data_IF_669095422289
#
_entry.id   IF_669095422289
#
_cell.length_a   1.000
_cell.length_b   1.000
_cell.length_c   1.000
_cell.angle_alpha   90.00
_cell.angle_beta   90.00
_cell.angle_gamma   90.00
#
_symmetry.space_group_name_H-M   'P 1'
#
loop_
_entity.id
_entity.type
_entity.pdbx_description
1 polymer ?
#
# COMPACT_ATOMS: atom_id res chain seq x y z
N UNK A 1 -42.86 36.29 17.44
CA UNK A 1 -41.55 37.36 16.53
C UNK A 1 -40.88 36.63 17.45
N UNK A 2 -39.96 35.81 16.34
CA UNK A 2 -38.10 35.17 17.01
C UNK A 2 -36.97 36.02 17.68
N UNK A 3 -36.25 35.72 18.12
CA UNK A 3 -35.65 35.10 18.19
C UNK A 3 -33.69 35.51 19.51
N UNK A 4 -33.27 34.34 19.75
CA UNK A 4 -31.69 34.38 20.48
C UNK A 4 -31.93 34.23 21.72
N UNK A 5 -31.30 33.05 22.20
CA UNK A 5 -29.46 32.82 22.02
C UNK A 5 -29.24 31.65 22.45
N UNK A 6 -30.05 30.34 22.09
CA UNK A 6 -28.80 29.03 21.90
C UNK A 6 -27.67 29.24 21.87
N UNK A 7 -26.29 29.43 22.50
CA UNK A 7 -25.51 28.46 22.78
C UNK A 7 -24.27 29.28 23.50
N UNK A 8 -24.08 28.65 24.58
CA UNK A 8 -22.59 28.99 25.21
C UNK A 8 -21.97 27.75 24.95
N UNK A 9 -21.48 27.91 23.49
CA UNK A 9 -20.67 26.48 23.21
C UNK A 9 -18.90 26.91 22.87
N UNK A 10 -18.23 28.51 23.77
CA UNK A 10 -17.17 28.68 23.03
C UNK A 10 -16.52 28.95 24.27
N UNK A 11 -16.75 27.97 25.77
CA UNK A 11 -15.68 27.69 26.65
C UNK A 11 -14.21 26.78 26.40
N UNK A 12 -13.50 27.47 25.76
CA UNK A 12 -12.04 26.85 25.94
C UNK A 12 -11.86 25.92 24.50
N UNK A 13 -11.27 26.60 23.03
CA UNK A 13 -10.44 26.27 22.64
C UNK A 13 -8.80 26.69 22.64
N UNK A 14 -8.31 25.55 23.32
CA UNK A 14 -6.77 25.90 23.87
C UNK A 14 -6.24 25.46 22.40
N UNK A 15 -5.63 26.44 21.47
CA UNK A 15 -5.39 25.30 20.59
C UNK A 15 -3.78 24.84 19.85
N UNK A 16 -3.00 24.82 21.17
CA UNK A 16 -1.26 24.50 21.18
C UNK A 16 -1.29 23.15 22.08
N UNK A 17 -1.96 21.97 22.05
CA UNK A 17 -1.73 20.86 23.02
C UNK A 17 -2.85 19.72 22.25
N UNK A 18 -3.09 19.97 21.07
CA UNK A 18 -3.52 18.36 20.73
C UNK A 18 -2.91 18.00 19.53
N UNK A 19 -1.39 18.18 19.22
CA UNK A 19 -1.14 18.07 17.57
C UNK A 19 0.50 17.33 18.11
N UNK A 20 0.06 16.65 19.47
CA UNK A 20 1.06 15.65 19.56
C UNK A 20 0.84 14.33 18.82
N UNK A 21 1.40 13.72 17.78
CA UNK A 21 1.30 12.27 17.81
C UNK A 21 0.55 11.78 16.71
N UNK A 22 0.17 12.56 15.37
CA UNK A 22 -0.02 12.23 14.33
C UNK A 22 0.76 12.49 12.79
N UNK A 23 1.90 13.35 12.96
CA UNK A 23 2.30 13.42 11.54
C UNK A 23 3.21 11.80 10.96
N UNK A 24 2.16 11.15 10.39
CA UNK A 24 1.66 10.05 9.76
C UNK A 24 2.62 10.97 8.17
N UNK A 25 3.66 11.71 8.53
CA UNK A 25 4.52 11.88 7.10
C UNK A 25 5.01 10.53 7.30
N UNK A 26 4.73 9.19 6.54
CA UNK A 26 5.37 8.76 5.69
C UNK A 26 4.84 9.04 4.36
N UNK A 27 5.89 10.42 4.17
CA UNK A 27 5.89 10.93 3.05
C UNK A 27 5.04 10.14 1.88
N UNK A 28 3.96 10.75 1.30
CA UNK A 28 3.13 9.86 0.54
C UNK A 28 4.04 10.43 -1.02
N UNK A 29 5.31 10.07 -1.13
CA UNK A 29 6.13 9.89 -2.08
C UNK A 29 5.40 9.78 -3.71
N UNK A 30 5.06 10.55 -4.16
CA UNK A 30 3.96 10.56 -5.43
C UNK A 30 5.12 9.98 -6.46
N UNK A 31 5.49 8.70 -6.50
CA UNK A 31 6.36 8.00 -7.16
C UNK A 31 5.52 8.06 -8.36
N UNK A 32 5.63 9.05 -9.21
CA UNK A 32 5.54 8.81 -11.11
C UNK A 32 6.36 7.42 -11.08
N UNK A 33 5.85 6.86 -11.94
CA UNK A 33 6.00 5.35 -12.49
C UNK A 33 7.41 5.32 -11.78
N UNK A 34 7.69 4.36 -10.64
CA UNK A 34 8.72 4.12 -10.54
C UNK A 34 9.92 3.37 -11.32
N UNK A 35 10.78 4.39 -12.17
CA UNK A 35 11.79 3.58 -12.75
C UNK A 35 12.33 2.88 -12.29
N UNK A 36 11.81 1.47 -12.38
CA UNK A 36 12.01 -0.26 -11.49
C UNK A 36 13.66 -0.17 -11.79
N UNK A 37 14.70 0.50 -11.07
CA UNK A 37 16.00 0.13 -11.92
C UNK A 37 16.12 -1.32 -11.30
N UNK A 38 16.92 -1.63 -12.27
CA UNK A 38 17.33 -3.52 -12.16
C UNK A 38 17.96 -3.89 -10.85
N UNK A 39 18.59 -2.80 -9.75
CA UNK A 39 18.24 -3.41 -8.69
C UNK A 39 17.08 -3.64 -7.58
N UNK A 40 16.31 -2.47 -7.78
CA UNK A 40 14.84 -2.61 -6.91
C UNK A 40 14.41 -3.55 -7.58
N UNK A 41 14.03 -4.02 -9.14
CA UNK A 41 13.67 -5.36 -9.61
C UNK A 41 14.29 -6.81 -9.24
N UNK A 42 15.81 -6.36 -8.56
CA UNK A 42 16.80 -7.54 -8.08
C UNK A 42 15.63 -8.08 -6.63
N UNK A 43 15.52 -6.95 -5.92
CA UNK A 43 15.34 -7.07 -4.72
C UNK A 43 13.54 -7.64 -4.78
N UNK A 44 12.71 -7.10 -5.49
CA UNK A 44 11.39 -8.15 -5.61
C UNK A 44 11.88 -9.40 -5.77
N UNK A 45 12.26 -9.40 -7.20
CA UNK A 45 12.71 -10.92 -7.51
C UNK A 45 13.27 -11.86 -6.63
N UNK A 46 14.21 -11.50 -5.61
CA UNK A 46 14.48 -11.87 -4.56
C UNK A 46 13.80 -12.01 -3.24
N UNK A 47 12.57 -11.30 -3.16
CA UNK A 47 11.16 -11.46 -2.12
C UNK A 47 10.77 -12.53 -3.01
N UNK A 48 10.56 -12.44 -3.87
CA UNK A 48 9.30 -13.81 -5.06
C UNK A 48 9.86 -14.56 -4.40
N UNK A 49 11.55 -15.34 -4.98
CA UNK A 49 12.40 -16.09 -4.50
C UNK A 49 12.51 -17.03 -3.41
N UNK A 50 12.23 -16.14 -2.60
CA UNK A 50 11.75 -17.17 -1.06
C UNK A 50 10.09 -17.31 -0.36
N UNK A 51 9.40 -16.77 -1.78
CA UNK A 51 7.99 -16.95 -1.34
C UNK A 51 7.61 -18.31 -1.74
N UNK A 52 6.60 -19.13 -1.25
CA UNK A 52 6.79 -20.67 -1.31
C UNK A 52 5.10 -20.02 -1.64
N UNK A 53 4.71 -21.22 -2.91
CA UNK A 53 3.13 -21.66 -3.04
C UNK A 53 2.78 -22.38 -1.62
N UNK A 54 1.22 -21.54 -1.20
CA UNK A 54 0.64 -21.64 0.07
C UNK A 54 1.18 -20.65 1.40
N UNK A 55 1.74 -19.79 0.95
CA UNK A 55 2.27 -18.72 1.60
C UNK A 55 0.98 -17.37 1.97
N UNK A 56 0.84 -16.74 3.01
CA UNK A 56 0.21 -15.85 2.79
C UNK A 56 0.94 -14.55 2.43
N UNK A 57 0.93 -13.95 1.73
CA UNK A 57 1.18 -12.44 0.93
C UNK A 57 0.32 -11.42 0.93
N UNK A 58 1.34 -9.97 1.07
CA UNK A 58 0.42 -8.73 1.13
C UNK A 58 1.63 -8.36 -0.29
N UNK A 59 0.44 -8.28 -1.68
CA UNK A 59 1.66 -7.25 -2.85
C UNK A 59 0.67 -6.38 -2.76
N UNK A 60 1.60 -5.49 -3.32
CA UNK A 60 1.07 -3.80 -4.03
C UNK A 60 0.81 -3.98 -5.28
N UNK A 61 0.29 -3.60 -6.11
CA UNK A 61 0.61 -3.77 -7.82
C UNK A 61 0.07 -2.57 -7.91
N UNK A 62 0.41 -1.89 -9.39
CA UNK A 62 -0.39 -1.11 -10.23
C UNK A 62 -1.28 -1.61 -11.43
N UNK A 63 -2.40 -2.22 -11.22
CA UNK A 63 -3.50 -2.75 -12.63
C UNK A 63 -3.10 -1.63 -13.78
N UNK A 64 -2.43 -0.64 -14.43
CA UNK A 64 -2.16 0.08 -15.28
C UNK A 64 -3.61 1.13 -14.90
N UNK A 65 -4.39 1.55 -13.96
CA UNK A 65 -5.14 2.55 -13.84
C UNK A 65 -4.66 2.64 -12.27
N UNK A 66 -5.04 2.39 -11.63
CA UNK A 66 -4.72 2.58 -10.13
C UNK A 66 -3.46 1.61 -9.42
N UNK A 67 -3.27 2.03 -7.91
CA UNK A 67 -2.41 1.36 -7.14
C UNK A 67 -3.80 -0.05 -6.50
N UNK A 68 -4.00 -0.96 -6.43
CA UNK A 68 -4.51 -1.73 -6.00
C UNK A 68 -3.18 -2.75 -5.21
N UNK A 69 -3.80 -3.73 -4.21
CA UNK A 69 -3.13 -4.69 -3.28
C UNK A 69 -4.05 -5.85 -3.04
N UNK A 70 -3.30 -6.79 -3.80
CA UNK A 70 -4.32 -8.35 -3.16
C UNK A 70 -3.16 -8.62 -2.03
N UNK A 71 -4.16 -9.12 -1.17
CA UNK A 71 -3.50 -10.06 0.15
C UNK A 71 -4.37 -11.42 -0.02
N UNK A 72 -3.44 -12.41 0.23
CA UNK A 72 -3.74 -13.95 0.04
C UNK A 72 -2.93 -14.64 -0.11
N UNK A 73 -3.18 -15.95 -0.79
CA UNK A 73 -2.46 -17.24 -0.52
C UNK A 73 -1.38 -17.27 -1.69
N UNK A 74 -0.09 -17.91 -2.12
CA UNK A 74 0.19 -17.97 -3.55
C UNK A 74 0.13 -18.98 -4.31
N UNK A 75 -1.08 -19.32 -5.19
CA UNK A 75 -1.18 -20.28 -5.67
C UNK A 75 -0.14 -21.28 -6.48
N UNK A 76 0.38 -20.29 -7.23
CA UNK A 76 1.72 -20.38 -8.30
C UNK A 76 2.60 -19.07 -8.48
N UNK A 77 3.59 -19.33 -8.61
CA UNK A 77 4.83 -18.50 -9.17
C UNK A 77 5.42 -19.18 -10.23
N UNK A 78 5.09 -18.29 -11.38
CA UNK A 78 5.80 -18.25 -12.90
C UNK A 78 6.96 -17.04 -13.02
N UNK A 79 7.83 -17.45 -12.89
CA UNK A 79 9.26 -16.56 -12.82
C UNK A 79 9.86 -16.89 -14.41
N UNK A 80 9.33 -17.92 -15.10
CA UNK A 80 9.77 -17.75 -16.44
C UNK A 80 8.90 -16.62 -17.62
N UNK A 81 7.33 -16.85 -17.05
CA UNK A 81 6.49 -15.21 -17.72
C UNK A 81 6.56 -14.15 -16.46
N UNK A 82 7.40 -13.91 -15.39
CA UNK A 82 7.75 -13.35 -14.69
C UNK A 82 6.06 -12.83 -14.06
N UNK A 83 5.12 -13.53 -13.60
CA UNK A 83 3.71 -13.50 -13.12
C UNK A 83 3.50 -14.36 -11.56
N UNK A 84 3.04 -13.51 -10.79
CA UNK A 84 2.59 -14.25 -9.61
C UNK A 84 1.26 -14.26 -9.09
N UNK A 85 0.42 -15.94 -9.09
CA UNK A 85 -0.58 -15.81 -8.44
C UNK A 85 -1.12 -16.22 -7.43
N UNK A 86 -0.93 -15.05 -7.21
CA UNK A 86 -2.71 -14.90 -5.49
C UNK A 86 -3.78 -15.16 -5.78
N UNK A 87 -3.86 -16.28 -4.56
CA UNK A 87 -5.59 -16.70 -4.93
C UNK A 87 -6.10 -17.15 -5.85
N UNK A 88 -6.68 -15.87 -6.93
CA UNK A 88 -7.01 -15.89 -8.22
C UNK A 88 -6.65 -14.89 -9.54
N UNK A 89 -5.67 -13.98 -8.59
CA UNK A 89 -4.98 -12.95 -8.87
C UNK A 89 -4.25 -12.97 -9.65
N UNK A 90 -3.71 -12.93 -11.77
CA UNK A 90 -2.09 -12.80 -11.68
C UNK A 90 -1.88 -11.55 -12.14
N UNK A 91 -0.44 -10.95 -11.35
CA UNK A 91 -0.13 -9.95 -11.18
C UNK A 91 1.58 -10.11 -11.72
N UNK A 92 1.87 -8.96 -12.93
CA UNK A 92 3.24 -9.30 -13.42
C UNK A 92 3.92 -8.67 -12.37
N UNK A 93 5.53 -9.18 -12.29
CA UNK A 93 6.61 -8.80 -11.39
C UNK A 93 6.71 -7.18 -11.51
N UNK A 94 6.40 -6.83 -12.87
CA UNK A 94 7.04 -5.20 -13.40
C UNK A 94 6.05 -4.64 -12.93
N UNK A 95 4.45 -4.72 -12.66
CA UNK A 95 3.32 -4.37 -12.16
C UNK A 95 3.54 -3.93 -10.96
N UNK A 96 4.36 -5.16 -10.56
CA UNK A 96 4.95 -5.23 -8.53
C UNK A 96 5.31 -3.80 -7.97
N UNK A 97 5.09 -3.03 -7.25
CA UNK A 97 5.52 -1.92 -6.53
C UNK A 97 6.13 -2.58 -4.89
N UNK A 98 5.20 -3.19 -4.14
CA UNK A 98 6.11 -3.89 -3.35
C UNK A 98 5.36 -5.27 -2.86
N UNK A 99 6.29 -6.22 -2.29
CA UNK A 99 5.55 -7.28 -1.52
C UNK A 99 6.02 -7.91 0.10
N UNK A 100 5.14 -8.10 0.42
CA UNK A 100 5.29 -8.57 1.51
C UNK A 100 4.68 -10.13 2.50
N UNK A 101 5.70 -10.37 3.19
CA UNK A 101 5.10 -11.74 3.74
C UNK A 101 4.28 -11.83 5.32
N UNK A 102 3.39 -12.23 5.06
CA UNK A 102 2.53 -12.01 6.52
C UNK A 102 3.38 -13.17 7.69
#
# INVERSE_FOLDING_TARGET
MASKDRAKIFSSFNPLSTLERALRSREREKCEKLELDESMMDEILKKISKLKPADEVYVSYHDGYTYTSASGLISDVNFKNKTLMVVKTRIKFEDINDLKII
#
